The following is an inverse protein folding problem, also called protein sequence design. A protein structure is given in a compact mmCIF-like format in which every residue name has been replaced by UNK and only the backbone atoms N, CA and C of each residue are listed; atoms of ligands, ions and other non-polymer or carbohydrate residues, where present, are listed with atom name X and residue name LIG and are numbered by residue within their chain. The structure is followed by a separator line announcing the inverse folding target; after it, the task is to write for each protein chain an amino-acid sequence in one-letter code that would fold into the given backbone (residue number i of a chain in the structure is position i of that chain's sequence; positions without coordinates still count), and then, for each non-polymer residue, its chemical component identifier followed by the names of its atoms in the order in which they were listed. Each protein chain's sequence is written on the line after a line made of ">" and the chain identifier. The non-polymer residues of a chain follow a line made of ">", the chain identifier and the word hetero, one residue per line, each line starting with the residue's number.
data_IF_761588339621
#
_entry.id   IF_761588339621
#
_cell.length_a   1.000
_cell.length_b   1.000
_cell.length_c   1.000
_cell.angle_alpha   90.00
_cell.angle_beta   90.00
_cell.angle_gamma   90.00
#
_symmetry.space_group_name_H-M   'P 1'
#
loop_
_entity.id
_entity.type
_entity.pdbx_description
1 polymer ?
#
# COMPACT_ATOMS: atom_id res chain seq x y z
N UNK A 1 13.81 -16.63 5.34
CA UNK A 1 12.94 -17.23 4.45
C UNK A 1 11.69 -18.03 4.33
N UNK A 2 10.93 -17.65 4.97
CA UNK A 2 9.86 -18.74 5.39
C UNK A 2 8.21 -18.15 5.87
N UNK A 3 8.32 -16.57 5.18
CA UNK A 3 7.15 -16.35 5.45
C UNK A 3 6.42 -16.16 3.88
N UNK A 4 5.20 -16.37 4.14
CA UNK A 4 4.17 -16.47 3.07
C UNK A 4 3.98 -14.90 2.20
N UNK A 5 4.27 -15.23 0.94
CA UNK A 5 4.43 -13.71 0.03
C UNK A 5 2.78 -13.52 -0.96
N UNK A 6 1.83 -12.49 -0.57
CA UNK A 6 0.43 -12.04 -1.24
C UNK A 6 1.40 -11.28 -2.57
N UNK A 7 1.13 -11.41 -3.27
CA UNK A 7 1.48 -10.28 -4.53
C UNK A 7 0.49 -9.83 -5.04
N UNK A 8 -0.28 -8.45 -4.87
CA UNK A 8 -0.84 -7.91 -5.45
C UNK A 8 -0.23 -7.09 -6.61
N UNK A 9 -0.12 -7.55 -8.16
CA UNK A 9 0.03 -6.88 -9.43
C UNK A 9 -0.92 -6.47 -10.08
N UNK A 10 -0.21 -4.79 -10.27
CA UNK A 10 -1.03 -4.25 -11.22
C UNK A 10 -1.51 -4.29 -12.02
N UNK A 11 -3.00 -4.32 -12.83
CA UNK A 11 -3.53 -4.63 -14.19
C UNK A 11 -3.51 -3.15 -14.97
N UNK A 12 -2.50 -3.32 -15.78
CA UNK A 12 -2.46 -2.07 -16.78
C UNK A 12 -3.42 -2.30 -17.87
N UNK A 13 -3.86 -3.26 -18.44
CA UNK A 13 -4.38 -3.37 -19.67
C UNK A 13 -6.15 -2.89 -19.10
N UNK A 14 -6.05 -3.04 -17.92
CA UNK A 14 -7.72 -2.87 -17.53
C UNK A 14 -8.04 -1.33 -16.90
N UNK A 15 -6.61 -0.90 -16.33
CA UNK A 15 -6.57 0.50 -15.77
C UNK A 15 -5.73 1.64 -16.13
N UNK A 16 -4.77 1.09 -16.92
CA UNK A 16 -3.89 2.18 -17.28
C UNK A 16 -3.00 2.86 -16.60
N UNK A 17 -3.31 4.26 -16.39
CA UNK A 17 -2.25 5.25 -15.48
C UNK A 17 -2.83 4.87 -14.11
N UNK A 18 -3.84 4.27 -13.58
CA UNK A 18 -4.63 3.88 -12.25
C UNK A 18 -3.80 2.50 -11.83
N UNK A 19 -3.54 1.77 -12.41
CA UNK A 19 -3.29 0.94 -12.12
C UNK A 19 -2.73 0.67 -10.80
N UNK A 20 -1.28 1.30 -10.78
CA UNK A 20 -0.81 1.04 -9.70
C UNK A 20 -1.66 1.58 -8.03
N UNK A 21 -2.71 2.75 -8.41
CA UNK A 21 -3.43 2.89 -7.67
C UNK A 21 -4.58 2.07 -7.21
N UNK A 22 -4.90 1.45 -7.50
CA UNK A 22 -6.15 0.44 -8.15
C UNK A 22 -5.62 -0.89 -7.36
N UNK A 23 -4.40 -1.27 -7.66
CA UNK A 23 -3.46 -2.81 -6.74
C UNK A 23 -3.49 -2.32 -5.59
N UNK A 24 -3.40 -1.03 -4.63
CA UNK A 24 -3.94 -1.04 -3.59
C UNK A 24 -5.06 -0.95 -2.91
N UNK A 25 -6.09 -0.57 -3.49
CA UNK A 25 -7.46 -1.13 -3.44
C UNK A 25 -7.28 -2.35 -2.93
N UNK A 26 -6.82 -3.19 -4.09
CA UNK A 26 -7.78 -4.91 -3.73
C UNK A 26 -6.46 -5.14 -2.53
N UNK A 27 -5.10 -4.77 -2.36
CA UNK A 27 -4.80 -5.37 -1.30
C UNK A 27 -4.59 -4.59 -0.08
N UNK A 28 -5.90 -3.54 -0.03
CA UNK A 28 -6.52 -3.32 1.47
C UNK A 28 -7.83 -4.30 1.58
N UNK A 29 -8.63 -4.28 0.29
CA UNK A 29 -9.79 -5.20 0.42
C UNK A 29 -9.56 -6.53 1.11
N UNK A 30 -8.13 -7.44 0.97
CA UNK A 30 -7.53 -8.12 1.76
C UNK A 30 -7.72 -7.79 3.32
N UNK A 31 -8.02 -6.67 3.65
CA UNK A 31 -8.72 -6.48 4.98
C UNK A 31 -7.22 -6.79 6.05
N UNK A 32 -6.11 -6.30 6.16
CA UNK A 32 -5.12 -6.66 6.55
C UNK A 32 -5.55 -6.06 8.35
N UNK A 33 -4.47 -6.95 9.13
CA UNK A 33 -4.53 -5.89 10.44
C UNK A 33 -4.23 -5.03 10.71
N UNK A 34 -3.00 -4.46 9.57
CA UNK A 34 -2.60 -2.82 9.43
C UNK A 34 -1.79 -3.09 8.50
N UNK A 35 -1.24 -1.86 7.99
CA UNK A 35 -0.18 -1.55 6.67
C UNK A 35 0.94 -0.59 7.87
N UNK A 36 2.34 -0.85 6.99
CA UNK A 36 3.94 -0.42 7.31
C UNK A 36 4.12 0.21 5.79
N UNK A 37 4.16 1.35 6.08
CA UNK A 37 4.63 2.31 4.90
C UNK A 37 5.96 2.85 5.04
N UNK A 38 6.40 3.05 3.99
CA UNK A 38 7.76 3.56 3.82
C UNK A 38 7.97 4.74 2.98
N UNK A 39 8.79 5.45 3.04
CA UNK A 39 8.89 6.86 2.17
C UNK A 39 9.26 6.64 0.82
N UNK A 40 8.75 7.54 -0.04
CA UNK A 40 8.82 7.04 -1.35
C UNK A 40 7.74 7.85 -2.43
N UNK A 41 6.95 7.11 -2.98
CA UNK A 41 5.77 7.81 -3.84
C UNK A 41 4.62 8.27 -3.49
N UNK A 42 4.16 9.30 -4.47
CA UNK A 42 2.83 8.89 -4.18
C UNK A 42 1.87 7.86 -4.35
N UNK A 43 2.52 6.89 -4.74
CA UNK A 43 1.50 5.90 -4.68
C UNK A 43 1.70 5.22 -3.28
N UNK A 44 2.69 5.21 -2.45
CA UNK A 44 2.91 4.38 -1.30
C UNK A 44 2.26 5.67 -0.47
N UNK A 45 2.19 6.96 -0.64
CA UNK A 45 1.33 8.02 0.04
C UNK A 45 -0.11 8.03 -0.17
N UNK A 46 -0.84 7.48 -1.15
CA UNK A 46 -2.11 6.79 -1.46
C UNK A 46 -2.35 5.86 -0.72
N UNK A 47 -1.44 4.42 -0.67
CA UNK A 47 -1.85 3.20 -0.05
C UNK A 47 -2.24 3.66 1.44
N UNK A 48 -1.34 4.43 1.89
CA UNK A 48 -1.21 5.14 3.69
C UNK A 48 -2.76 5.71 3.64
N UNK A 49 -3.23 7.31 2.89
CA UNK A 49 -4.23 7.51 3.09
C UNK A 49 -5.87 6.53 2.91
N UNK A 50 -5.48 5.80 2.42
CA UNK A 50 -6.60 4.42 1.91
C UNK A 50 -6.53 3.31 2.98
N UNK A 51 -5.84 2.82 3.58
CA UNK A 51 -5.59 1.93 5.28
C UNK A 51 -6.13 3.16 5.87
N UNK A 52 -5.52 4.46 5.84
CA UNK A 52 -6.07 5.10 7.51
C UNK A 52 -7.81 5.43 7.38
N UNK A 53 -7.95 5.92 5.82
CA UNK A 53 -9.40 5.86 5.79
C UNK A 53 -10.82 4.76 6.22
N UNK A 54 -10.02 3.17 5.89
CA UNK A 54 -11.08 2.28 6.19
C UNK A 54 -10.85 2.01 7.51
N UNK A 55 -9.60 2.97 8.70
CA UNK A 55 -9.92 2.22 10.07
C UNK A 55 -8.86 1.49 10.24
N UNK A 56 -7.83 1.03 9.14
CA UNK A 56 -6.73 0.14 9.27
C UNK A 56 -5.61 0.84 9.96
N UNK A 57 -5.20 0.29 10.64
CA UNK A 57 -4.22 0.86 11.65
C UNK A 57 -2.69 1.12 10.54
N UNK A 58 -2.37 2.29 10.58
CA UNK A 58 -1.60 2.47 9.58
C UNK A 58 -0.03 3.28 10.20
N UNK A 59 1.08 2.17 10.22
CA UNK A 59 2.39 2.74 10.69
C UNK A 59 3.52 3.39 9.51
N UNK A 60 3.42 4.62 9.75
CA UNK A 60 4.51 5.46 8.44
C UNK A 60 6.04 5.55 9.01
N UNK A 61 6.53 5.22 7.67
CA UNK A 61 8.22 5.82 8.17
C UNK A 61 8.70 7.05 7.74
N UNK A 62 8.85 8.13 8.15
CA UNK A 62 9.26 9.29 7.45
C UNK A 62 10.91 9.37 7.20
N UNK A 63 11.27 10.24 6.52
CA UNK A 63 12.60 10.34 5.46
C UNK A 63 13.65 10.84 6.74
N UNK A 64 12.83 11.88 8.16
CA UNK A 64 13.72 12.36 9.06
C UNK A 64 14.42 11.69 10.18
N UNK A 65 13.97 9.90 9.78
CA UNK A 65 13.95 8.95 10.26
C UNK A 65 15.72 7.94 10.03
N UNK A 66 16.47 8.85 8.86
CA UNK A 66 17.91 7.97 8.57
C UNK A 66 18.57 8.50 9.53
N UNK A 67 19.35 7.89 10.32
CA UNK A 67 20.75 7.27 10.93
C UNK A 67 21.85 8.06 9.78
#
# INVERSE_FOLDING_TARGET
>A
RKVVQVAFKPDWNRHRNAAPFKRNDQMLEALPIGVIVFPGSGISANLADKARKMGIPVWRFSEEGGA
#
